data_IF_119996617794
#
_entry.id   IF_119996617794
#
_cell.length_a   1.000
_cell.length_b   1.000
_cell.length_c   1.000
_cell.angle_alpha   90.00
_cell.angle_beta   90.00
_cell.angle_gamma   90.00
#
_symmetry.space_group_name_H-M   'P 1'
#
loop_
_entity.id
_entity.type
_entity.pdbx_description
1 polymer ?
#
# COMPACT_ATOMS: atom_id res chain seq x y z
N UNK A 1 -2.82 -11.04 1.47
CA UNK A 1 -2.30 -10.83 0.93
C UNK A 1 -2.45 -9.84 0.68
N UNK A 2 -1.73 -9.53 0.79
CA UNK A 2 -2.05 -8.90 1.04
C UNK A 2 -0.55 -8.24 0.26
N UNK A 3 0.32 -9.08 -0.53
CA UNK A 3 1.05 -8.03 -1.18
C UNK A 3 0.63 -7.07 -2.30
N UNK A 4 -0.77 -6.96 -2.48
CA UNK A 4 -1.53 -6.16 -2.85
C UNK A 4 -1.37 -4.65 -2.18
N UNK A 5 -1.72 -4.97 -0.76
CA UNK A 5 -1.85 -3.81 0.01
C UNK A 5 -0.82 -3.07 0.51
N UNK A 6 0.34 -4.30 0.25
CA UNK A 6 1.38 -4.05 1.02
C UNK A 6 2.58 -3.06 0.08
N UNK A 7 1.94 -3.63 -1.78
CA UNK A 7 2.25 -2.71 -3.02
C UNK A 7 1.86 -1.30 -2.90
N UNK A 8 0.55 -0.91 -2.41
CA UNK A 8 -0.56 0.26 -2.31
C UNK A 8 0.61 0.86 -1.50
N UNK A 9 0.62 0.15 -0.32
CA UNK A 9 1.03 1.24 1.03
C UNK A 9 2.45 2.14 0.81
N UNK A 10 3.12 0.80 -0.19
CA UNK A 10 4.34 1.51 -0.61
C UNK A 10 4.41 2.63 -1.86
N UNK A 11 3.61 2.52 -2.57
CA UNK A 11 3.43 3.33 -3.53
C UNK A 11 3.01 4.59 -2.99
N UNK A 12 1.76 4.77 -2.19
CA UNK A 12 2.00 5.81 -1.67
C UNK A 12 2.77 6.77 -0.41
N UNK A 13 3.88 6.36 0.02
CA UNK A 13 4.64 6.42 0.45
C UNK A 13 6.11 6.15 -0.36
N UNK A 14 6.00 6.32 -1.34
CA UNK A 14 7.46 5.72 -2.45
C UNK A 14 8.12 7.56 -2.03
N UNK A 15 8.05 8.78 -1.87
CA UNK A 15 8.65 9.63 -1.99
C UNK A 15 9.02 10.26 -0.69
N UNK A 16 8.59 9.66 0.63
CA UNK A 16 8.72 10.00 1.80
C UNK A 16 9.42 8.96 2.60
N UNK A 17 9.58 8.02 1.37
CA UNK A 17 10.55 6.81 2.19
C UNK A 17 12.14 7.02 2.16
N UNK A 18 12.77 7.14 2.96
CA UNK A 18 14.26 7.54 3.47
C UNK A 18 15.17 6.55 3.57
N UNK A 19 14.66 5.30 3.98
CA UNK A 19 15.19 4.23 4.18
C UNK A 19 14.48 2.85 4.65
N UNK A 20 14.98 1.85 4.10
CA UNK A 20 13.98 0.67 3.87
C UNK A 20 13.34 0.39 5.65
N UNK A 21 14.21 0.74 6.21
CA UNK A 21 13.88 0.40 7.66
C UNK A 21 12.91 1.01 8.17
N UNK A 22 12.89 2.41 7.97
CA UNK A 22 11.84 3.78 8.22
C UNK A 22 10.55 3.20 7.71
N UNK A 23 10.96 2.83 6.37
CA UNK A 23 9.34 1.98 5.95
C UNK A 23 8.66 1.03 6.44
N UNK A 24 9.51 0.32 6.89
CA UNK A 24 9.04 -1.52 7.72
C UNK A 24 8.73 -0.08 8.57
N UNK A 25 9.28 -0.01 9.80
CA UNK A 25 8.38 0.17 11.04
C UNK A 25 7.23 0.87 10.97
N UNK A 26 7.08 1.99 9.86
CA UNK A 26 5.78 3.00 9.34
C UNK A 26 4.87 1.70 9.07
N UNK A 27 4.79 0.87 8.40
CA UNK A 27 3.91 0.15 8.10
C UNK A 27 4.10 -1.43 8.85
N UNK A 28 4.76 -1.87 9.31
CA UNK A 28 4.27 -3.05 10.72
C UNK A 28 4.97 -4.08 9.46
N UNK A 29 5.90 -3.98 8.47
CA UNK A 29 6.58 -5.22 8.43
C UNK A 29 8.04 -5.29 8.51
N UNK A 30 9.08 -6.63 7.91
CA UNK A 30 9.67 -6.77 8.23
C UNK A 30 10.87 -5.97 7.28
N UNK A 31 11.81 -5.82 7.43
CA UNK A 31 12.62 -4.63 6.41
C UNK A 31 13.46 -5.99 4.95
N UNK A 32 12.99 -6.94 5.02
CA UNK A 32 13.58 -8.14 4.23
C UNK A 32 11.73 -7.98 3.05
N UNK A 33 10.88 -8.19 4.15
CA UNK A 33 9.63 -8.27 3.01
C UNK A 33 9.63 -6.45 1.88
N UNK A 34 9.97 -5.95 2.53
CA UNK A 34 9.66 -4.47 2.43
C UNK A 34 10.86 -4.22 1.02
N UNK A 35 12.18 -4.68 1.46
CA UNK A 35 13.21 -4.87 0.37
C UNK A 35 12.55 -5.53 -0.73
N UNK A 36 11.85 -7.04 -0.25
CA UNK A 36 11.41 -7.96 -1.69
C UNK A 36 10.39 -7.27 -2.78
N UNK A 37 9.54 -6.45 -1.98
CA UNK A 37 8.91 -5.75 -2.61
C UNK A 37 9.40 -4.73 -3.30
N UNK A 38 9.99 -3.38 -2.65
CA UNK A 38 10.81 -2.77 -3.30
C UNK A 38 11.57 -2.44 -4.83
N UNK A 39 11.76 -3.81 -4.60
CA UNK A 39 12.82 -4.54 -5.38
C UNK A 39 12.12 -5.06 -7.07
N UNK A 40 11.13 -5.72 -6.74
CA UNK A 40 9.88 -6.20 -7.44
C UNK A 40 9.45 -5.17 -8.24
N UNK A 41 9.20 -4.15 -8.12
CA UNK A 41 8.83 -2.94 -8.30
C UNK A 41 9.41 -2.17 -9.22
N UNK A 42 10.58 -2.00 -8.88
CA UNK A 42 11.62 -1.49 -9.55
C UNK A 42 11.98 -2.28 -10.76
N UNK A 43 11.85 -3.65 -10.52
CA UNK A 43 11.97 -4.75 -11.76
C UNK A 43 11.10 -4.44 -12.76
N UNK A 44 10.11 -4.20 -12.49
CA UNK A 44 9.01 -3.83 -13.05
C UNK A 44 8.68 -2.49 -13.59
N UNK A 45 9.63 -1.67 -13.22
CA UNK A 45 9.93 0.03 -13.77
C UNK A 45 8.43 0.95 -13.04
N UNK A 46 8.40 0.50 -11.86
CA UNK A 46 7.48 1.20 -11.22
C UNK A 46 7.82 2.43 -10.07
N UNK A 47 8.98 1.83 -9.71
CA UNK A 47 9.51 2.85 -8.86
C UNK A 47 11.22 2.72 -9.19
N UNK A 48 11.40 3.94 -9.03
CA UNK A 48 13.30 4.61 -9.17
C UNK A 48 13.63 4.96 -8.26
N UNK A 49 14.96 4.53 -7.88
CA UNK A 49 15.30 4.71 -6.67
C UNK A 49 16.91 5.72 -7.44
N UNK A 50 16.86 6.70 -6.76
CA UNK A 50 18.46 7.42 -6.60
C UNK A 50 19.09 7.36 -5.43
N UNK A 51 20.45 7.94 -5.60
CA UNK A 51 21.50 7.94 -4.47
C UNK A 51 21.54 9.53 -4.63
N UNK A 52 21.66 9.78 -3.30
CA UNK A 52 22.19 11.33 -3.20
C UNK A 52 22.86 11.37 -2.21
N UNK A 53 24.02 12.48 -1.96
CA UNK A 53 24.82 12.98 -0.84
C UNK A 53 23.95 13.64 0.45
N UNK A 54 24.03 13.73 1.30
CA UNK A 54 23.64 14.49 2.34
C UNK A 54 24.69 15.67 2.98
N UNK A 55 24.31 16.84 3.24
CA UNK A 55 25.38 17.56 3.81
C UNK A 55 26.60 16.94 4.95
N UNK A 56 26.15 15.50 5.74
CA UNK A 56 26.96 14.60 6.50
C UNK A 56 27.68 13.65 5.59
N UNK A 57 27.48 13.75 4.56
CA UNK A 57 27.97 12.63 3.46
C UNK A 57 27.80 11.48 3.50
N UNK A 58 26.18 10.97 4.32
CA UNK A 58 25.93 10.13 4.06
C UNK A 58 25.22 9.93 2.83
N UNK A 59 25.26 8.60 1.94
CA UNK A 59 24.39 8.03 0.99
C UNK A 59 23.27 7.89 1.33
N UNK A 60 22.39 8.73 0.81
CA UNK A 60 21.28 8.01 1.22
C UNK A 60 19.93 7.71 -0.21
N UNK A 61 18.96 7.34 -0.54
CA UNK A 61 18.42 6.79 -1.29
C UNK A 61 17.16 7.42 -1.09
N UNK A 62 16.36 7.80 -2.41
CA UNK A 62 15.58 8.44 -2.34
C UNK A 62 14.37 7.57 -4.07
N UNK A 63 13.38 7.06 -3.41
CA UNK A 63 12.77 6.37 -3.98
C UNK A 63 11.37 7.49 -4.66
N UNK A 64 11.26 7.21 -5.83
CA UNK A 64 10.50 7.97 -6.86
C UNK A 64 9.56 7.08 -7.55
N UNK A 65 8.24 7.34 -8.24
CA UNK A 65 7.11 6.84 -9.00
C UNK A 65 7.66 7.12 -9.91
N UNK A 66 7.39 6.35 -10.86
CA UNK A 66 8.13 6.44 -12.41
C UNK A 66 6.14 7.09 -12.87
N UNK A 67 6.10 6.99 -14.45
CA UNK A 67 4.76 7.42 -14.76
C UNK A 67 3.89 6.43 -14.42
N UNK A 68 4.47 5.19 -14.95
CA UNK A 68 3.68 3.68 -14.97
C UNK A 68 3.43 3.07 -13.60
N UNK A 69 4.55 3.91 -12.39
CA UNK A 69 4.11 3.49 -10.91
C UNK A 69 2.69 4.51 -10.51
N UNK A 70 2.37 5.85 -10.91
CA UNK A 70 1.72 6.26 -10.86
C UNK A 70 -0.08 5.80 -11.46
N UNK A 71 -0.06 5.32 -12.38
CA UNK A 71 -0.88 4.85 -13.36
C UNK A 71 -1.00 3.14 -11.92
N UNK A 72 -0.05 2.81 -12.25
CA UNK A 72 -0.47 1.01 -10.96
C UNK A 72 -0.75 1.72 -9.88
N UNK A 73 -0.52 3.03 -9.20
CA UNK A 73 -1.16 3.50 -8.31
C UNK A 73 -2.32 3.65 -8.42
N UNK A 74 -2.70 4.19 -9.60
CA UNK A 74 -4.14 4.64 -9.59
C UNK A 74 -5.37 3.10 -10.05
N UNK A 75 -4.55 2.54 -10.58
CA UNK A 75 -5.95 0.98 -10.51
C UNK A 75 -5.85 0.33 -9.49
N UNK A 76 -4.25 0.11 -8.50
CA UNK A 76 -4.56 -0.43 -7.49
C UNK A 76 -5.61 0.44 -6.51
N UNK A 77 -5.44 1.15 -6.37
CA UNK A 77 -6.52 2.28 -5.50
C UNK A 77 -7.71 2.28 -5.82
N UNK A 78 -8.38 1.89 -7.15
CA UNK A 78 -9.38 1.77 -7.54
C UNK A 78 -10.16 0.37 -7.43
N UNK A 79 -8.86 -0.20 -7.33
CA UNK A 79 -9.59 -1.93 -7.23
C UNK A 79 -9.59 -2.05 -5.60
N UNK A 80 -8.80 -1.10 -4.73
CA UNK A 80 -9.47 -1.56 -3.27
C UNK A 80 -10.62 -0.56 -2.93
N UNK A 81 -10.48 0.53 -3.82
CA UNK A 81 -12.19 0.95 -3.54
C UNK A 81 -13.59 0.15 -3.81
N UNK A 82 -13.37 -0.48 -4.91
CA UNK A 82 -14.46 -1.67 -5.42
C UNK A 82 -14.44 -2.71 -4.06
N UNK A 83 -13.11 -3.42 -3.73
CA UNK A 83 -13.61 -4.04 -2.59
C UNK A 83 -14.00 -4.00 -1.40
N UNK A 84 -13.37 -2.40 -1.02
CA UNK A 84 -14.60 -1.68 0.07
C UNK A 84 -15.36 -1.25 -0.17
N UNK A 85 -16.26 -0.67 -1.06
CA UNK A 85 -17.18 -1.25 -1.26
C UNK A 85 -17.82 -1.78 -1.14
N UNK A 86 -17.39 -3.40 -2.13
CA UNK A 86 -18.97 -4.24 -1.96
C UNK A 86 -18.47 -4.77 -0.45
N UNK A 87 -17.77 -4.94 0.60
CA UNK A 87 -17.68 -5.36 2.07
C UNK A 87 -18.64 -4.31 2.37
N UNK A 88 -18.57 -3.16 2.20
CA UNK A 88 -19.62 -2.03 2.80
C UNK A 88 -20.79 -2.49 3.01
N UNK A 89 -21.33 -3.31 1.35
CA UNK A 89 -22.36 -3.58 1.23
C UNK A 89 -22.73 -4.40 1.78
N UNK A 90 -21.77 -5.53 2.21
CA UNK A 90 -21.68 -6.99 2.65
C UNK A 90 -22.45 -6.91 3.97
N UNK A 91 -21.86 -5.99 4.93
CA UNK A 91 -21.48 -5.41 6.16
C UNK A 91 -23.38 -5.08 6.59
N UNK A 92 -23.85 -3.95 5.16
CA UNK A 92 -25.01 -3.64 5.40
C UNK A 92 -26.18 -4.51 5.18
N UNK A 93 -26.12 -5.19 4.38
CA UNK A 93 -27.08 -6.48 4.21
C UNK A 93 -27.00 -7.40 5.39
N UNK A 94 -26.16 -7.75 6.39
CA UNK A 94 -25.87 -8.41 6.99
C UNK A 94 -26.77 -7.47 8.86
N UNK A 95 -26.51 -6.21 8.50
CA UNK A 95 -27.10 -5.86 9.16
C UNK A 95 -28.25 -5.58 9.43
N UNK A 96 -29.49 -5.97 8.66
CA UNK A 96 -30.28 -5.38 8.10
C UNK A 96 -30.94 -6.80 8.59
N UNK A 97 -30.17 -8.12 8.24
CA UNK A 97 -31.00 -9.20 8.59
C UNK A 97 -30.88 -9.39 10.28
N UNK A 98 -29.95 -9.02 10.39
CA UNK A 98 -30.05 -9.15 12.26
C UNK A 98 -30.98 -8.28 12.78
N UNK A 99 -30.87 -6.85 12.43
CA UNK A 99 -32.47 -6.20 13.12
C UNK A 99 -33.56 -6.83 12.67
N UNK A 100 -33.45 -7.85 11.86
CA UNK A 100 -34.77 -8.25 11.22
C UNK A 100 -35.02 -9.43 11.64
N UNK A 101 -34.13 -10.16 12.27
CA UNK A 101 -34.22 -11.45 13.02
C UNK A 101 -34.33 -11.02 14.71
N UNK A 102 -34.17 -9.80 15.11
CA UNK A 102 -34.12 -9.29 16.23
C UNK A 102 -35.73 -9.03 16.30
N UNK A 103 -36.29 -8.01 15.37
CA UNK A 103 -37.65 -7.66 15.41
C UNK A 103 -38.58 -9.11 15.70
N UNK A 104 -38.20 -9.67 14.61
CA UNK A 104 -39.42 -11.18 14.14
C UNK A 104 -39.16 -11.88 15.33
N UNK A 105 -38.57 -11.82 16.43
CA UNK A 105 -38.15 -12.71 17.27
C UNK A 105 -39.41 -12.24 19.33
N UNK A 106 -39.99 -11.28 18.60
CA UNK A 106 -41.19 -10.55 19.47
C UNK A 106 -42.81 -11.56 19.21
#
# INVERSE_FOLDING_TARGET
MKNEELTLAILRNAESIRTQKSLAESLGYSVGKINYILKALMAKGLIKAENFATSSNKKQYRYLLTREGIEAKVALTEKFIERKKREYDELLLELENIKKETTCKH
#
